data_IF_088588195397
#
_entry.id   IF_088588195397
#
_cell.length_a   1.000
_cell.length_b   1.000
_cell.length_c   1.000
_cell.angle_alpha   90.00
_cell.angle_beta   90.00
_cell.angle_gamma   90.00
#
_symmetry.space_group_name_H-M   'P 1'
#
loop_
_entity.id
_entity.type
_entity.pdbx_description
1 polymer ?
#
# COMPACT_ATOMS: atom_id res chain seq x y z
N UNK A 1 38.44 -4.52 31.69
CA UNK A 1 37.37 -3.08 31.56
C UNK A 1 36.97 -3.18 30.00
N UNK A 2 35.46 -3.17 29.17
CA UNK A 2 35.55 -3.50 27.93
C UNK A 2 35.07 -2.08 28.03
N UNK A 3 35.78 -0.97 27.06
CA UNK A 3 35.73 0.05 26.58
C UNK A 3 34.75 0.32 25.83
N UNK A 4 33.52 1.21 25.79
CA UNK A 4 32.37 1.46 25.26
C UNK A 4 32.68 2.26 24.51
N UNK A 5 32.58 1.80 22.88
CA UNK A 5 32.96 2.33 21.38
C UNK A 5 31.43 3.49 21.67
N UNK A 6 32.05 4.95 21.66
CA UNK A 6 30.72 5.52 21.57
C UNK A 6 29.93 5.38 20.11
N UNK A 7 28.52 5.07 21.14
CA UNK A 7 27.46 4.84 19.71
C UNK A 7 27.68 6.37 18.88
N UNK A 8 27.97 6.03 16.85
CA UNK A 8 28.32 7.57 17.07
C UNK A 8 27.15 8.54 16.74
N UNK A 9 27.25 9.74 16.71
CA UNK A 9 26.62 10.48 16.91
C UNK A 9 25.45 10.71 15.47
N UNK A 10 24.47 11.29 15.58
CA UNK A 10 23.46 11.36 14.43
C UNK A 10 24.10 12.02 13.02
N UNK A 11 24.74 12.92 13.51
CA UNK A 11 25.78 13.88 12.62
C UNK A 11 26.64 12.80 11.64
N UNK A 12 27.54 12.33 12.54
CA UNK A 12 28.41 11.16 11.62
C UNK A 12 27.84 10.10 11.07
N UNK A 13 26.78 9.47 11.71
CA UNK A 13 26.00 8.83 10.33
C UNK A 13 25.31 9.59 9.33
N UNK A 14 25.21 10.85 9.54
CA UNK A 14 24.72 11.65 8.53
C UNK A 14 26.19 12.03 7.37
N UNK A 15 26.62 12.37 8.13
CA UNK A 15 27.73 12.58 7.35
C UNK A 15 28.63 11.05 6.49
N UNK A 16 28.59 9.99 6.99
CA UNK A 16 29.01 8.77 6.23
C UNK A 16 28.25 8.85 5.11
N UNK A 17 26.77 8.66 5.42
CA UNK A 17 26.33 8.36 4.21
C UNK A 17 26.37 9.38 3.01
N UNK A 18 26.78 10.72 3.32
CA UNK A 18 26.64 11.92 2.64
C UNK A 18 28.34 11.72 1.88
N UNK A 19 29.13 11.31 2.29
CA UNK A 19 30.47 11.01 1.88
C UNK A 19 30.09 9.77 0.80
N UNK A 20 29.70 8.32 1.33
CA UNK A 20 29.57 7.18 -0.12
C UNK A 20 28.58 7.82 -0.62
N UNK A 21 27.58 8.88 -0.75
CA UNK A 21 26.68 9.20 -2.03
C UNK A 21 27.70 9.94 -3.20
N UNK A 22 28.70 11.22 -2.54
CA UNK A 22 29.14 11.96 -3.57
C UNK A 22 30.61 11.52 -3.94
N UNK A 23 31.02 9.55 -2.99
CA UNK A 23 32.24 9.12 -3.71
C UNK A 23 31.86 8.21 -4.36
N UNK A 24 31.39 8.78 -5.68
CA UNK A 24 30.46 7.70 -6.50
C UNK A 24 31.60 7.21 -6.91
N UNK A 25 32.21 6.02 -7.07
CA UNK A 25 33.20 5.29 -8.17
C UNK A 25 32.14 4.78 -9.60
N UNK A 26 32.17 6.17 -10.18
CA UNK A 26 31.64 6.42 -11.57
C UNK A 26 31.90 4.97 -12.67
N UNK A 27 31.01 4.25 -13.08
CA UNK A 27 31.03 3.99 -14.15
C UNK A 27 32.73 3.48 -15.43
N UNK A 28 32.63 2.75 -15.01
CA UNK A 28 33.50 1.47 -15.84
C UNK A 28 32.51 1.35 -17.33
N UNK A 29 32.33 1.96 -17.73
CA UNK A 29 32.00 1.63 -19.29
C UNK A 29 32.90 0.47 -20.11
N UNK A 30 32.86 -0.99 -20.25
CA UNK A 30 33.39 -2.21 -21.13
C UNK A 30 33.78 -1.52 -22.43
N UNK A 31 34.96 -1.60 -23.07
CA UNK A 31 35.28 -1.22 -24.14
C UNK A 31 34.21 -2.18 -25.33
N UNK A 32 34.24 -0.84 -26.57
CA UNK A 32 33.36 -1.48 -27.31
C UNK A 32 33.87 -2.24 -28.16
N UNK A 33 33.46 -3.63 -28.72
CA UNK A 33 34.38 -4.00 -29.36
C UNK A 33 34.44 -3.42 -31.20
N UNK A 34 35.49 -3.85 -31.82
CA UNK A 34 35.94 -3.62 -32.98
C UNK A 34 35.32 -4.23 -33.89
N UNK A 35 35.00 -3.46 -35.25
CA UNK A 35 34.49 -3.95 -36.43
C UNK A 35 35.29 -5.71 -37.14
N UNK A 36 34.79 -6.47 -37.60
CA UNK A 36 35.39 -7.44 -37.85
C UNK A 36 34.41 -7.65 -39.20
N UNK A 37 35.48 -7.88 -40.44
CA UNK A 37 35.07 -7.91 -42.08
C UNK A 37 33.95 -8.76 -42.63
N UNK A 38 33.51 -8.24 -43.29
CA UNK A 38 32.46 -9.58 -44.28
C UNK A 38 33.09 -10.95 -44.97
N UNK A 39 33.07 -11.61 -44.96
CA UNK A 39 32.80 -12.61 -45.59
C UNK A 39 31.82 -13.75 -45.95
N UNK A 40 31.62 -14.87 -47.09
CA UNK A 40 30.19 -14.62 -47.67
C UNK A 40 29.27 -15.18 -47.40
N UNK A 41 28.47 -15.35 -48.03
CA UNK A 41 26.96 -15.78 -47.95
C UNK A 41 27.11 -17.66 -48.33
N UNK A 42 26.10 -18.55 -47.57
CA UNK A 42 25.80 -19.68 -48.07
C UNK A 42 24.63 -20.53 -46.99
N UNK A 43 23.65 -21.43 -47.33
CA UNK A 43 21.97 -20.92 -47.68
C UNK A 43 21.02 -21.05 -46.79
N UNK A 44 19.88 -20.31 -46.34
CA UNK A 44 18.29 -21.03 -45.87
C UNK A 44 18.44 -22.11 -45.56
N UNK A 45 17.81 -22.24 -44.43
CA UNK A 45 16.23 -23.37 -44.42
C UNK A 45 16.13 -23.10 -43.28
N UNK A 46 14.07 -23.11 -42.67
CA UNK A 46 13.70 -23.20 -41.88
C UNK A 46 12.92 -21.97 -41.00
N UNK A 47 11.93 -21.54 -41.25
CA UNK A 47 11.12 -20.42 -40.38
C UNK A 47 11.25 -20.93 -39.03
N UNK A 48 11.92 -20.41 -37.77
CA UNK A 48 11.34 -20.31 -36.33
C UNK A 48 10.76 -19.37 -36.18
N UNK A 49 9.55 -19.15 -35.61
CA UNK A 49 9.05 -18.37 -34.92
C UNK A 49 9.77 -17.20 -34.16
N UNK A 50 9.39 -15.98 -34.08
CA UNK A 50 10.35 -15.17 -33.01
C UNK A 50 9.63 -15.42 -31.76
N UNK A 51 10.91 -16.11 -31.39
CA UNK A 51 10.96 -16.57 -29.58
C UNK A 51 10.38 -15.25 -28.87
N UNK A 52 9.15 -15.14 -28.38
CA UNK A 52 8.96 -13.81 -27.09
C UNK A 52 10.44 -13.77 -26.38
N UNK A 53 10.75 -12.28 -26.20
CA UNK A 53 12.05 -12.54 -25.45
C UNK A 53 11.39 -12.52 -23.78
N UNK A 54 12.61 -13.88 -23.33
CA UNK A 54 12.54 -14.04 -22.22
C UNK A 54 12.32 -13.17 -20.85
N UNK A 55 11.22 -13.44 -20.10
CA UNK A 55 11.38 -12.57 -19.62
C UNK A 55 12.87 -12.33 -18.53
N UNK A 56 13.03 -11.25 -17.94
CA UNK A 56 14.27 -11.46 -17.36
C UNK A 56 14.38 -12.41 -16.16
N UNK A 57 15.40 -13.29 -16.13
CA UNK A 57 15.50 -13.87 -14.85
C UNK A 57 14.62 -13.93 -13.66
N UNK A 58 13.92 -14.30 -13.37
CA UNK A 58 12.34 -14.66 -12.22
C UNK A 58 12.96 -14.47 -10.68
N UNK A 59 14.00 -15.01 -10.67
CA UNK A 59 15.04 -15.18 -9.20
C UNK A 59 15.58 -13.77 -8.61
N UNK A 60 15.42 -13.11 -9.19
CA UNK A 60 15.98 -11.74 -8.18
C UNK A 60 14.46 -11.30 -7.71
N UNK A 61 14.74 -11.33 -6.13
CA UNK A 61 13.25 -11.00 -5.41
C UNK A 61 13.40 -9.62 -5.28
N UNK A 62 12.05 -9.27 -5.98
CA UNK A 62 12.09 -7.50 -5.41
C UNK A 62 12.85 -7.03 -4.10
N UNK A 63 13.12 -6.25 -4.04
CA UNK A 63 13.45 -5.60 -2.76
C UNK A 63 13.03 -5.01 -1.96
N UNK A 64 11.31 -5.17 -1.82
CA UNK A 64 10.25 -4.95 -1.23
C UNK A 64 9.73 -6.64 -0.63
N UNK A 65 8.94 -6.68 0.51
CA UNK A 65 9.20 -8.14 0.96
C UNK A 65 8.16 -8.69 0.51
N UNK A 66 8.04 -9.79 -0.34
CA UNK A 66 6.84 -10.41 -0.78
C UNK A 66 6.07 -10.42 -0.03
N UNK A 67 4.69 -10.28 -0.61
CA UNK A 67 3.51 -10.49 -0.02
C UNK A 67 3.43 -11.64 0.75
N UNK A 68 3.26 -11.68 2.15
CA UNK A 68 3.18 -13.24 3.10
C UNK A 68 2.27 -14.09 2.42
N UNK A 69 2.39 -15.39 1.52
CA UNK A 69 1.58 -15.83 1.36
C UNK A 69 0.61 -16.34 2.46
N UNK A 70 -0.73 -15.99 2.38
CA UNK A 70 -1.44 -16.32 3.88
C UNK A 70 -1.75 -17.97 3.53
N UNK A 71 -1.46 -18.67 2.89
CA UNK A 71 -1.49 -20.12 2.62
C UNK A 71 -0.43 -20.66 4.15
N UNK A 72 0.54 -19.94 4.20
CA UNK A 72 1.42 -20.58 4.84
C UNK A 72 0.77 -20.62 6.62
N UNK A 73 0.93 -21.99 6.54
CA UNK A 73 0.56 -22.83 7.68
C UNK A 73 0.72 -22.68 8.89
N UNK A 74 -0.57 -22.33 10.05
CA UNK A 74 -0.09 -21.95 11.06
C UNK A 74 1.21 -22.69 12.28
N UNK A 75 1.19 -23.99 11.90
CA UNK A 75 2.22 -24.40 12.50
C UNK A 75 3.89 -24.25 12.54
N UNK A 76 3.86 -23.30 11.87
CA UNK A 76 5.38 -22.17 11.54
C UNK A 76 5.67 -20.95 12.63
N UNK A 77 4.02 -20.58 12.88
CA UNK A 77 3.98 -19.24 13.75
C UNK A 77 4.03 -20.07 15.32
N UNK A 78 3.59 -21.25 15.42
CA UNK A 78 3.39 -21.63 17.10
C UNK A 78 4.66 -22.14 17.31
N UNK A 79 5.67 -22.38 17.26
CA UNK A 79 6.81 -22.10 17.40
C UNK A 79 7.66 -21.88 18.60
N UNK A 80 7.38 -20.32 18.36
CA UNK A 80 7.68 -19.31 19.76
C UNK A 80 6.86 -19.27 20.69
N UNK A 81 5.66 -19.94 21.01
CA UNK A 81 4.34 -19.57 22.30
C UNK A 81 4.47 -20.82 22.97
N UNK A 82 5.13 -21.59 22.91
CA UNK A 82 5.41 -22.46 23.75
C UNK A 82 6.42 -22.63 25.23
N UNK A 83 5.82 -21.09 26.16
CA UNK A 83 6.07 -21.06 27.19
C UNK A 83 4.52 -20.02 27.99
N UNK A 84 3.51 -20.72 27.75
CA UNK A 84 2.28 -20.21 28.26
C UNK A 84 2.58 -19.71 29.86
N UNK A 85 2.10 -18.72 30.50
CA UNK A 85 1.80 -18.97 32.39
C UNK A 85 0.92 -19.32 32.42
N UNK A 86 0.89 -19.38 33.52
CA UNK A 86 -0.49 -20.16 34.15
C UNK A 86 -1.74 -19.34 34.03
N UNK A 87 -2.62 -20.24 33.60
CA UNK A 87 -4.62 -20.11 33.26
C UNK A 87 -5.15 -18.71 33.90
N UNK A 88 -5.29 -17.96 32.87
CA UNK A 88 -6.40 -17.02 33.60
C UNK A 88 -7.36 -17.54 33.99
N UNK A 89 -7.65 -17.61 35.83
CA UNK A 89 -8.94 -18.41 36.09
C UNK A 89 -9.83 -16.41 35.72
N UNK A 90 -10.86 -16.36 35.05
CA UNK A 90 -11.67 -15.44 34.92
C UNK A 90 -12.96 -15.36 36.58
N UNK A 91 -12.69 -14.10 36.66
CA UNK A 91 -13.74 -13.92 38.47
C UNK A 91 -14.86 -13.88 38.26
N UNK A 92 -15.73 -14.70 38.72
CA UNK A 92 -17.04 -14.67 38.27
C UNK A 92 -17.52 -13.10 39.50
N UNK A 93 -18.46 -12.44 38.72
CA UNK A 93 -18.80 -11.17 39.75
C UNK A 93 -20.03 -11.94 40.18
N UNK A 94 -20.51 -11.41 41.50
CA UNK A 94 -21.48 -11.50 42.12
C UNK A 94 -22.62 -11.47 41.16
N UNK A 95 -23.79 -11.86 41.31
CA UNK A 95 -25.05 -11.27 40.72
C UNK A 95 -25.83 -10.29 40.75
N UNK A 96 -25.33 -9.03 39.88
CA UNK A 96 -26.29 -7.99 40.13
C UNK A 96 -27.74 -8.00 39.66
N UNK A 97 -28.91 -7.27 40.21
CA UNK A 97 -30.25 -7.38 40.34
C UNK A 97 -30.71 -7.41 38.12
N UNK A 98 -31.58 -8.11 38.27
CA UNK A 98 -32.11 -7.95 36.77
C UNK A 98 -32.74 -6.22 36.55
N UNK A 99 -31.19 -5.47 35.80
CA UNK A 99 -31.67 -4.54 34.97
C UNK A 99 -32.72 -4.58 34.23
N UNK A 100 -34.00 -3.70 34.33
CA UNK A 100 -34.71 -3.65 33.63
C UNK A 100 -34.25 -3.38 31.44
N UNK A 101 -34.33 -4.26 30.50
CA UNK A 101 -33.45 -4.11 29.51
C UNK A 101 -33.44 -2.77 28.71
N UNK A 102 -32.56 -2.37 28.71
CA UNK A 102 -32.18 -0.86 28.71
C UNK A 102 -31.91 -1.25 26.85
N UNK A 103 -32.41 -0.67 26.22
CA UNK A 103 -32.15 -0.53 24.48
C UNK A 103 -30.99 -0.84 24.69
N UNK A 104 -30.52 -1.21 23.38
CA UNK A 104 -29.00 -1.37 23.24
C UNK A 104 -28.09 0.21 22.67
N UNK A 105 -27.05 0.25 23.20
CA UNK A 105 -26.43 1.76 23.20
C UNK A 105 -26.43 2.36 21.58
N UNK A 106 -26.64 1.49 20.48
CA UNK A 106 -26.61 1.61 19.35
C UNK A 106 -28.13 1.95 18.71
N UNK A 107 -29.48 1.41 19.71
CA UNK A 107 -30.65 1.82 19.14
C UNK A 107 -31.50 3.31 19.82
N UNK A 108 -30.34 3.64 21.21
CA UNK A 108 -30.36 4.87 21.69
C UNK A 108 -29.96 6.04 21.05
N UNK A 109 -29.14 5.72 20.32
CA UNK A 109 -27.93 6.33 19.51
C UNK A 109 -28.57 6.69 18.21
N UNK A 110 -29.83 5.83 17.70
CA UNK A 110 -30.62 5.52 16.35
C UNK A 110 -31.47 6.64 16.72
N UNK A 111 -31.84 6.29 18.13
CA UNK A 111 -33.31 7.02 18.09
C UNK A 111 -33.40 8.93 18.36
N UNK A 112 -31.99 9.06 19.53
CA UNK A 112 -31.74 10.45 19.41
C UNK A 112 -31.47 11.03 18.04
N UNK A 113 -31.16 10.08 17.11
CA UNK A 113 -30.70 11.12 15.75
C UNK A 113 -31.81 11.03 15.27
N UNK A 114 -33.17 10.31 15.21
CA UNK A 114 -34.51 10.63 14.50
C UNK A 114 -35.35 11.86 15.52
N UNK A 115 -34.97 12.02 16.63
CA UNK A 115 -35.57 12.67 17.37
C UNK A 115 -34.85 13.88 16.86
N UNK A 116 -33.43 14.22 17.05
CA UNK A 116 -32.98 15.74 16.29
C UNK A 116 -33.56 16.06 15.19
N UNK A 117 -33.46 14.94 14.14
CA UNK A 117 -33.95 15.13 13.06
C UNK A 117 -35.45 15.71 13.00
N UNK A 118 -36.28 15.19 13.75
CA UNK A 118 -37.74 15.58 13.29
C UNK A 118 -37.66 16.96 14.34
N UNK A 119 -36.62 17.22 14.56
CA UNK A 119 -36.98 19.35 15.67
C UNK A 119 -36.34 19.72 14.52
N UNK A 120 -35.63 19.67 13.70
CA UNK A 120 -35.19 20.31 12.65
C UNK A 120 -35.95 21.11 11.76
N UNK A 121 -36.19 22.33 11.55
CA UNK A 121 -37.12 22.91 10.93
C UNK A 121 -36.69 22.22 9.30
N UNK A 122 -37.53 22.39 8.13
CA UNK A 122 -37.45 21.95 6.71
C UNK A 122 -36.09 22.80 6.44
N UNK A 123 -35.23 22.14 5.64
CA UNK A 123 -34.36 22.71 5.30
C UNK A 123 -34.30 23.46 4.03
N UNK A 124 -34.54 25.15 4.66
CA UNK A 124 -34.90 25.66 3.32
C UNK A 124 -33.30 25.95 2.95
N UNK A 125 -33.36 25.91 1.73
CA UNK A 125 -31.96 26.01 0.70
C UNK A 125 -31.28 27.52 0.85
N UNK A 126 -30.72 27.62 1.99
CA UNK A 126 -29.98 28.95 2.24
C UNK A 126 -28.66 28.99 1.55
N UNK A 127 -28.31 29.97 0.46
CA UNK A 127 -27.20 30.08 0.02
C UNK A 127 -26.01 30.31 0.51
N UNK A 128 -25.04 28.82 0.92
CA UNK A 128 -23.90 29.02 1.53
C UNK A 128 -23.01 30.05 0.96
N UNK A 129 -22.97 31.25 1.43
CA UNK A 129 -21.69 31.69 0.81
C UNK A 129 -20.47 30.49 0.46
N UNK A 130 -19.52 31.16 -0.24
CA UNK A 130 -18.80 30.14 -1.06
C UNK A 130 -17.89 30.24 -0.02
N UNK A 131 -17.23 31.07 0.75
CA UNK A 131 -16.03 31.29 1.53
C UNK A 131 -16.56 30.48 3.15
N UNK A 132 -17.54 30.19 2.89
CA UNK A 132 -17.83 29.08 4.62
C UNK A 132 -18.19 27.77 4.07
N UNK A 133 -17.90 27.44 2.68
CA UNK A 133 -17.63 25.68 2.38
C UNK A 133 -15.97 25.42 3.30
N UNK A 134 -15.74 24.32 3.56
CA UNK A 134 -14.67 23.76 3.90
C UNK A 134 -13.72 23.78 2.46
N UNK A 135 -12.86 24.65 2.64
CA UNK A 135 -11.68 24.33 1.11
C UNK A 135 -11.05 23.58 1.31
N UNK A 136 -11.09 22.80 0.96
CA UNK A 136 -9.92 21.77 0.46
C UNK A 136 -8.84 22.40 0.24
N UNK A 137 -7.85 21.73 0.75
CA UNK A 137 -7.02 23.26 0.71
C UNK A 137 -5.94 22.47 -0.40
N UNK A 138 -6.65 23.86 -1.84
CA UNK A 138 -6.02 24.00 -2.32
C UNK A 138 -4.50 24.37 -2.56
N UNK A 139 -3.95 23.46 -2.59
CA UNK A 139 -1.94 23.94 -2.39
C UNK A 139 -1.78 25.37 -3.14
N UNK A 140 -1.57 25.95 -2.38
CA UNK A 140 -1.39 27.84 -2.37
C UNK A 140 -0.36 27.82 -2.99
N UNK A 141 0.02 28.39 -4.57
CA UNK A 141 1.35 28.59 -4.50
C UNK A 141 1.94 29.76 -3.49
N UNK A 142 2.20 29.36 -2.27
CA UNK A 142 2.92 30.22 -1.79
C UNK A 142 4.69 29.84 -2.31
N UNK A 143 4.85 31.45 -2.68
CA UNK A 143 6.35 31.38 -3.38
C UNK A 143 7.35 31.07 -2.35
N UNK A 144 8.43 29.81 -2.97
CA UNK A 144 9.61 29.31 -2.21
C UNK A 144 10.03 27.98 -2.72
N UNK A 145 9.21 27.30 -2.78
CA UNK A 145 9.57 26.00 -2.55
C UNK A 145 8.28 25.03 -3.00
N UNK A 146 9.46 24.33 -4.41
CA UNK A 146 8.63 23.25 -5.28
C UNK A 146 9.22 22.13 -3.91
N UNK A 147 8.11 21.64 -3.48
CA UNK A 147 8.23 20.68 -2.73
C UNK A 147 7.94 19.54 -3.01
N UNK A 148 8.93 18.91 -2.28
CA UNK A 148 9.77 17.49 -3.02
C UNK A 148 8.66 16.22 -3.21
N UNK A 149 7.28 16.31 -2.58
CA UNK A 149 6.06 15.77 -2.74
C UNK A 149 5.55 16.23 -3.72
N UNK A 150 4.86 17.56 -4.36
CA UNK A 150 5.08 17.82 -5.63
C UNK A 150 5.46 17.39 -6.70
N UNK A 151 7.34 17.58 -7.01
CA UNK A 151 7.78 17.01 -7.81
C UNK A 151 7.68 15.66 -7.72
N UNK A 152 7.44 14.89 -6.83
CA UNK A 152 7.48 13.66 -6.62
C UNK A 152 6.45 13.24 -6.93
N UNK A 153 4.79 14.00 -6.78
CA UNK A 153 4.05 13.58 -7.36
C UNK A 153 3.85 13.68 -8.95
N UNK A 154 3.85 14.80 -9.49
CA UNK A 154 4.21 15.05 -11.24
C UNK A 154 4.81 13.78 -11.60
N UNK A 155 5.60 13.52 -11.20
CA UNK A 155 6.32 12.58 -11.66
C UNK A 155 6.18 10.88 -11.61
N UNK A 156 5.02 10.53 -10.53
CA UNK A 156 4.66 9.57 -9.87
C UNK A 156 3.13 9.02 -10.60
N UNK A 157 2.41 10.15 -10.54
CA UNK A 157 1.05 10.38 -11.22
C UNK A 157 1.12 9.95 -12.59
N UNK A 158 1.54 10.20 -13.77
CA UNK A 158 1.22 9.71 -14.91
C UNK A 158 1.44 7.99 -14.70
N UNK A 159 2.78 7.33 -14.15
CA UNK A 159 2.87 6.22 -14.35
C UNK A 159 1.68 5.10 -12.97
N UNK A 160 1.45 6.11 -11.94
CA UNK A 160 0.14 5.10 -11.57
C UNK A 160 -1.61 5.03 -12.10
N UNK A 161 -1.31 6.64 -12.82
CA UNK A 161 -2.68 6.68 -14.23
C UNK A 161 -2.72 5.34 -14.97
N UNK A 162 -1.66 4.86 -15.75
CA UNK A 162 -1.12 4.18 -16.82
C UNK A 162 -1.46 3.13 -16.23
N UNK A 163 -0.91 2.47 -15.13
CA UNK A 163 -0.90 1.28 -14.62
C UNK A 163 -2.44 1.12 -14.11
N UNK A 164 -3.31 1.79 -13.56
CA UNK A 164 -4.81 1.90 -13.07
C UNK A 164 -5.02 1.62 -14.35
N UNK A 165 -5.27 2.61 -15.24
CA UNK A 165 -6.17 2.18 -16.65
C UNK A 165 -6.47 0.39 -16.96
N UNK A 166 -4.42 -0.04 -17.01
CA UNK A 166 -4.32 -1.30 -17.66
C UNK A 166 -4.87 -2.33 -16.62
N UNK A 167 -4.97 -2.03 -15.38
CA UNK A 167 -5.04 -3.26 -13.83
C UNK A 167 -6.48 -2.88 -13.64
N UNK A 168 -6.99 -2.08 -13.65
CA UNK A 168 -8.31 -1.99 -13.11
C UNK A 168 -9.93 -2.34 -13.38
N UNK A 169 -9.78 -2.82 -15.36
CA UNK A 169 -10.69 -3.73 -15.49
C UNK A 169 -10.79 -5.28 -15.00
N UNK A 170 -9.76 -5.72 -15.47
CA UNK A 170 -9.40 -7.22 -14.63
C UNK A 170 -9.87 -7.43 -13.18
N UNK A 171 -9.45 -6.68 -12.44
CA UNK A 171 -10.23 -6.30 -10.65
C UNK A 171 -11.84 -6.04 -10.75
N UNK A 172 -11.66 -5.58 -11.51
CA UNK A 172 -13.33 -5.05 -11.79
C UNK A 172 -14.31 -6.26 -11.86
N UNK A 173 -14.18 -7.08 -13.00
CA UNK A 173 -14.26 -7.95 -13.45
C UNK A 173 -14.74 -9.01 -12.41
N UNK A 174 -13.13 -9.44 -12.09
CA UNK A 174 -13.00 -10.31 -11.00
C UNK A 174 -14.03 -10.31 -9.82
N UNK A 175 -14.47 -9.27 -9.55
CA UNK A 175 -15.17 -8.48 -8.12
C UNK A 175 -16.31 -8.66 -8.46
N UNK A 176 -16.76 -7.90 -9.56
CA UNK A 176 -18.29 -7.94 -10.42
C UNK A 176 -18.84 -9.32 -10.36
N UNK A 177 -18.10 -10.34 -11.17
CA UNK A 177 -18.53 -11.89 -11.36
C UNK A 177 -18.25 -12.52 -9.45
N UNK A 178 -17.47 -12.11 -8.31
CA UNK A 178 -17.73 -12.83 -6.99
C UNK A 178 -19.06 -12.35 -6.81
N UNK A 179 -19.68 -10.96 -7.00
CA UNK A 179 -21.01 -10.03 -6.40
C UNK A 179 -21.92 -11.12 -7.05
N UNK A 180 -22.04 -11.18 -8.50
CA UNK A 180 -23.42 -12.07 -9.48
C UNK A 180 -23.49 -13.28 -8.90
N UNK A 181 -21.76 -14.64 -8.45
CA UNK A 181 -22.59 -15.60 -8.19
C UNK A 181 -22.62 -15.51 -6.42
N UNK A 182 -22.46 -14.32 -5.85
CA UNK A 182 -23.18 -14.00 -4.71
C UNK A 182 -24.58 -14.09 -4.90
N UNK A 183 -25.38 -13.06 -5.56
CA UNK A 183 -26.62 -12.61 -5.66
C UNK A 183 -27.42 -13.77 -6.01
N UNK A 184 -26.52 -15.13 -6.86
CA UNK A 184 -27.22 -16.00 -7.19
C UNK A 184 -27.72 -17.00 -6.20
N UNK A 185 -26.36 -17.20 -5.24
CA UNK A 185 -26.46 -18.29 -4.00
C UNK A 185 -27.29 -17.76 -3.38
N UNK A 186 -27.50 -16.47 -2.99
CA UNK A 186 -28.58 -16.06 -1.78
C UNK A 186 -30.23 -15.89 -2.66
N UNK A 187 -30.60 -16.54 -3.68
CA UNK A 187 -31.22 -16.30 -4.52
C UNK A 187 -32.10 -17.29 -4.64
N UNK A 188 -30.88 -18.51 -4.52
CA UNK A 188 -31.69 -20.19 -4.39
C UNK A 188 -31.67 -20.59 -3.35
#
# INVERSE_FOLDING_TARGET
>A
MADPRPEPSMEDILASIKRIIADEPGAASPPRPAPTPPAPAAPRMAATSPQAPRAPDRDVPPPWPARTDPTATPESVLDLTDRAPEAFRPRTPPPVPAATPEPPPVQRAVERLRQAESELPPATPRPVPRDLLPRTPTPRPSGGDITLDALVREMVQPMLADWIEKNLPDMVERMVQAEIRRMIDKEA
#
